data_IF_116873836231
#
_entry.id   IF_116873836231
#
_cell.length_a   1.000
_cell.length_b   1.000
_cell.length_c   1.000
_cell.angle_alpha   90.00
_cell.angle_beta   90.00
_cell.angle_gamma   90.00
#
_symmetry.space_group_name_H-M   'P 1'
#
loop_
_entity.id
_entity.type
_entity.pdbx_description
1 polymer ?
#
# COMPACT_ATOMS: atom_id res chain seq x y z
N UNK A 1 11.53 31.50 21.89
CA UNK A 1 10.17 31.52 22.32
C UNK A 1 9.59 31.79 20.91
N UNK A 2 9.07 30.48 20.38
CA UNK A 2 8.21 30.20 19.18
C UNK A 2 7.49 28.76 19.55
N UNK A 3 6.97 28.36 20.06
CA UNK A 3 6.29 26.93 20.41
C UNK A 3 5.34 26.93 20.76
N UNK A 4 3.97 27.80 20.24
CA UNK A 4 2.82 28.05 20.90
C UNK A 4 1.77 28.20 19.62
N UNK A 5 2.29 28.67 18.30
CA UNK A 5 0.97 29.08 16.94
C UNK A 5 0.41 27.25 16.15
N UNK A 6 0.77 26.34 16.93
CA UNK A 6 0.49 25.26 16.00
C UNK A 6 -1.09 24.35 16.49
N UNK A 7 -0.90 25.19 18.05
CA UNK A 7 -2.24 24.24 18.32
C UNK A 7 -3.83 24.38 17.93
N UNK A 8 -3.88 25.92 17.28
CA UNK A 8 -5.58 26.13 17.38
C UNK A 8 -5.93 25.54 15.72
N UNK A 9 -4.81 25.61 15.15
CA UNK A 9 -5.68 24.95 13.61
C UNK A 9 -5.63 23.38 13.73
N UNK A 10 -5.72 23.22 14.47
CA UNK A 10 -5.83 21.80 14.58
C UNK A 10 -7.12 21.31 14.90
N UNK A 11 -7.69 22.09 16.27
CA UNK A 11 -8.96 21.83 16.83
C UNK A 11 -9.87 22.19 15.93
N UNK A 12 -10.16 23.29 15.33
CA UNK A 12 -10.80 23.56 14.49
C UNK A 12 -11.53 22.87 12.86
N UNK A 13 -10.11 21.44 13.01
CA UNK A 13 -11.11 20.84 11.67
C UNK A 13 -11.96 20.05 12.56
N UNK A 14 -11.58 19.13 13.33
CA UNK A 14 -12.64 18.32 14.26
C UNK A 14 -14.04 18.37 14.63
N UNK A 15 -14.31 19.70 15.03
CA UNK A 15 -15.79 19.91 15.23
C UNK A 15 -16.80 20.70 14.17
N UNK A 16 -16.32 19.53 13.09
CA UNK A 16 -17.52 20.31 11.77
C UNK A 16 -18.09 19.06 11.43
N UNK A 17 -18.30 17.97 11.94
CA UNK A 17 -18.48 16.37 11.27
C UNK A 17 -19.31 15.75 11.89
N UNK A 18 -20.68 16.22 12.72
CA UNK A 18 -21.65 15.66 13.86
C UNK A 18 -22.90 16.73 13.36
N UNK A 19 -23.51 16.79 12.31
CA UNK A 19 -24.98 16.79 12.61
C UNK A 19 -25.62 15.58 11.31
N UNK A 20 -26.20 14.79 11.88
CA UNK A 20 -26.71 13.88 11.01
C UNK A 20 -28.61 14.62 11.48
N UNK A 21 -29.15 14.49 9.95
CA UNK A 21 -30.82 15.23 10.30
C UNK A 21 -31.03 13.68 10.61
N UNK A 22 -32.22 14.58 11.62
CA UNK A 22 -33.02 13.12 11.74
C UNK A 22 -34.56 13.75 10.66
N UNK A 23 -34.44 12.04 10.14
CA UNK A 23 -36.03 11.54 9.44
C UNK A 23 -37.16 11.25 10.63
N UNK A 24 -37.85 12.42 10.98
CA UNK A 24 -39.40 12.20 11.80
C UNK A 24 -40.56 12.25 10.64
N UNK A 25 -40.50 10.98 9.54
CA UNK A 25 -41.69 11.36 9.20
C UNK A 25 -43.21 11.56 9.80
N UNK A 26 -43.67 12.32 9.40
CA UNK A 26 -44.92 12.97 10.13
C UNK A 26 -45.64 12.51 9.19
N UNK A 27 -46.64 11.46 8.65
CA UNK A 27 -47.66 11.29 8.08
C UNK A 27 -49.08 11.73 8.78
N UNK A 28 -49.24 12.66 8.72
CA UNK A 28 -51.03 12.83 8.90
C UNK A 28 -51.34 13.40 7.32
N UNK A 29 -52.47 13.61 6.49
CA UNK A 29 -53.25 12.55 7.05
C UNK A 29 -54.42 13.63 6.25
N UNK A 30 -55.18 13.28 5.43
CA UNK A 30 -56.64 13.82 5.22
C UNK A 30 -56.51 15.07 4.06
N UNK A 31 -56.95 15.55 3.32
CA UNK A 31 -58.20 15.32 3.09
C UNK A 31 -59.14 15.17 1.60
N UNK A 32 -60.07 14.30 1.56
CA UNK A 32 -61.13 14.48 0.60
C UNK A 32 -61.71 15.55 -0.03
N UNK A 33 -61.39 16.24 -1.07
CA UNK A 33 -62.99 16.60 -1.80
C UNK A 33 -62.56 16.70 -2.95
N UNK A 34 -63.98 15.82 -3.26
CA UNK A 34 -64.73 15.80 -4.47
C UNK A 34 -65.15 17.59 -4.62
N UNK A 35 -65.29 17.64 -6.21
CA UNK A 35 -66.21 19.19 -6.44
C UNK A 35 -65.17 20.34 -6.27
N UNK A 36 -64.30 20.26 -7.82
CA UNK A 36 -64.67 21.44 -8.94
C UNK A 36 -64.50 21.24 -10.31
N UNK A 37 -65.60 21.72 -10.87
CA UNK A 37 -65.57 21.41 -12.67
C UNK A 37 -64.88 23.11 -12.66
N UNK A 38 -64.58 23.17 -13.82
CA UNK A 38 -64.28 24.32 -14.68
C UNK A 38 -62.89 24.98 -14.22
N UNK A 39 -62.31 25.29 -15.70
CA UNK A 39 -61.84 26.13 -16.45
C UNK A 39 -60.61 27.50 -15.89
N UNK A 40 -58.90 26.90 -16.42
CA UNK A 40 -58.59 27.74 -17.03
C UNK A 40 -57.28 27.20 -18.31
N UNK A 41 -57.07 27.59 -19.39
CA UNK A 41 -56.85 27.18 -20.47
C UNK A 41 -55.26 28.28 -20.47
N UNK A 42 -54.50 27.69 -19.63
CA UNK A 42 -53.08 28.09 -19.67
C UNK A 42 -52.44 27.36 -21.11
N UNK A 43 -52.02 28.62 -21.47
CA UNK A 43 -51.65 28.08 -23.13
C UNK A 43 -49.65 28.35 -22.36
N UNK A 44 -49.51 26.79 -22.78
CA UNK A 44 -48.33 26.34 -22.29
C UNK A 44 -47.23 27.16 -23.10
N UNK A 45 -46.14 27.25 -22.84
CA UNK A 45 -44.98 28.70 -23.42
C UNK A 45 -44.48 27.03 -24.88
N UNK A 46 -44.75 27.34 -25.86
CA UNK A 46 -44.36 26.97 -27.41
C UNK A 46 -42.68 26.38 -26.73
N UNK A 47 -42.89 25.09 -27.33
CA UNK A 47 -41.69 24.02 -27.15
C UNK A 47 -41.38 23.92 -28.34
N UNK A 48 -39.73 24.82 -28.66
CA UNK A 48 -39.30 24.72 -29.72
C UNK A 48 -38.49 23.27 -29.05
N UNK A 49 -39.37 21.98 -30.35
CA UNK A 49 -38.53 21.41 -30.65
C UNK A 49 -37.44 21.45 -31.02
N UNK A 50 -36.19 20.91 -30.02
CA UNK A 50 -35.24 20.73 -30.28
C UNK A 50 -34.80 20.03 -31.02
N UNK A 51 -34.61 19.30 -32.36
CA UNK A 51 -34.98 17.75 -32.72
C UNK A 51 -33.81 17.54 -32.39
N UNK A 52 -34.03 16.29 -31.01
CA UNK A 52 -32.88 15.25 -31.01
C UNK A 52 -32.65 14.38 -32.07
N UNK A 53 -31.68 15.21 -33.05
CA UNK A 53 -31.24 13.64 -33.63
C UNK A 53 -30.74 12.25 -32.70
N UNK A 54 -31.15 11.17 -33.28
CA UNK A 54 -31.40 9.97 -32.89
C UNK A 54 -29.91 9.51 -33.81
N UNK A 55 -28.98 8.92 -33.10
CA UNK A 55 -27.72 7.99 -33.05
C UNK A 55 -28.31 7.09 -34.79
N UNK A 56 -27.89 6.95 -35.57
CA UNK A 56 -28.22 5.82 -36.73
C UNK A 56 -27.35 4.62 -36.08
N UNK A 57 -27.81 3.49 -36.36
CA UNK A 57 -27.33 1.81 -36.09
C UNK A 57 -25.47 1.91 -36.58
N UNK A 58 -26.11 2.85 -38.08
CA UNK A 58 -24.42 2.36 -38.23
C UNK A 58 -23.34 3.20 -37.86
N UNK A 59 -23.70 4.36 -37.08
CA UNK A 59 -22.67 4.92 -36.09
C UNK A 59 -22.22 4.40 -35.11
N UNK A 60 -23.30 3.73 -34.32
CA UNK A 60 -23.01 2.63 -33.50
C UNK A 60 -21.96 1.33 -33.75
N UNK A 61 -22.02 0.44 -35.01
CA UNK A 61 -21.51 0.15 -35.49
C UNK A 61 -20.29 0.01 -35.91
N UNK A 62 -20.12 1.52 -36.69
CA UNK A 62 -18.42 1.69 -36.83
C UNK A 62 -17.57 2.10 -35.87
N UNK A 63 -18.20 2.40 -34.59
CA UNK A 63 -17.83 3.01 -33.19
C UNK A 63 -17.29 1.27 -32.72
N UNK A 64 -17.73 0.71 -31.97
CA UNK A 64 -17.35 -0.29 -31.63
C UNK A 64 -16.70 -1.22 -32.30
N UNK A 65 -16.93 -1.34 -33.72
CA UNK A 65 -15.82 -1.75 -34.71
C UNK A 65 -14.07 -0.74 -34.46
N UNK A 66 -13.94 0.05 -34.31
CA UNK A 66 -12.89 1.19 -34.21
C UNK A 66 -12.54 0.91 -33.25
N UNK A 67 -13.23 0.74 -31.36
CA UNK A 67 -12.85 0.30 -30.56
C UNK A 67 -12.23 -1.44 -30.29
N UNK A 68 -12.74 -1.97 -30.97
CA UNK A 68 -12.13 -3.51 -30.64
C UNK A 68 -11.05 -3.39 -31.07
N UNK A 69 -10.80 -3.04 -32.39
CA UNK A 69 -9.35 -2.85 -32.77
C UNK A 69 -8.20 -2.46 -32.13
N UNK A 70 -8.81 -1.16 -32.36
CA UNK A 70 -7.75 -0.15 -31.11
C UNK A 70 -7.39 -0.83 -29.69
N UNK A 71 -8.37 -1.49 -29.20
CA UNK A 71 -8.03 -2.18 -27.94
C UNK A 71 -7.27 -3.57 -28.28
N UNK A 72 -7.64 -4.25 -28.86
CA UNK A 72 -6.46 -5.37 -29.29
C UNK A 72 -5.09 -4.88 -29.83
N UNK A 73 -5.04 -3.76 -30.61
CA UNK A 73 -3.41 -3.14 -30.33
C UNK A 73 -2.94 -2.96 -29.01
N UNK A 74 -3.53 -2.19 -28.44
CA UNK A 74 -2.99 -1.54 -26.74
C UNK A 74 -3.19 -2.33 -26.12
N UNK A 75 -3.53 -3.96 -26.06
CA UNK A 75 -3.08 -5.40 -25.38
C UNK A 75 -1.91 -5.91 -25.44
N UNK A 76 -1.53 -5.64 -27.04
CA UNK A 76 -0.19 -6.53 -27.45
C UNK A 76 0.79 -5.57 -27.04
N UNK A 77 0.87 -4.04 -27.06
CA UNK A 77 1.26 -3.10 -26.75
C UNK A 77 2.00 -3.37 -24.95
N UNK A 78 0.81 -3.11 -24.28
CA UNK A 78 1.01 -3.18 -22.74
C UNK A 78 2.10 -4.12 -21.64
N UNK A 79 2.42 -5.12 -22.18
CA UNK A 79 2.79 -6.50 -21.61
C UNK A 79 2.86 -6.86 -19.87
N UNK A 80 1.42 -7.08 -19.92
CA UNK A 80 1.24 -7.13 -18.71
C UNK A 80 1.91 -7.61 -17.52
N UNK A 81 2.61 -8.61 -18.20
CA UNK A 81 3.09 -9.80 -17.29
C UNK A 81 4.83 -8.76 -16.69
N UNK A 82 5.09 -7.79 -17.74
CA UNK A 82 6.18 -6.54 -17.14
C UNK A 82 5.75 -6.18 -16.27
N UNK A 83 4.72 -5.32 -16.59
CA UNK A 83 4.10 -4.33 -15.20
C UNK A 83 3.83 -5.44 -14.06
N UNK A 84 3.42 -6.52 -13.82
CA UNK A 84 3.22 -7.47 -12.83
C UNK A 84 5.22 -7.80 -12.13
N UNK A 85 6.01 -7.69 -12.74
CA UNK A 85 7.82 -7.97 -12.33
C UNK A 85 7.94 -6.38 -11.94
N UNK A 86 7.50 -5.26 -12.69
CA UNK A 86 7.79 -4.32 -12.08
C UNK A 86 7.64 -3.55 -10.74
N UNK A 87 5.60 -4.25 -10.63
CA UNK A 87 5.11 -4.05 -9.33
C UNK A 87 5.55 -5.09 -8.15
N UNK A 88 6.20 -6.13 -8.43
CA UNK A 88 6.63 -7.08 -6.96
C UNK A 88 7.90 -5.84 -7.07
N UNK A 89 9.08 -5.61 -8.26
CA UNK A 89 10.24 -4.97 -7.71
C UNK A 89 9.87 -3.98 -6.75
N UNK A 90 8.70 -3.18 -6.92
CA UNK A 90 8.71 -2.05 -6.16
C UNK A 90 8.45 -2.42 -4.86
N UNK A 91 7.83 -3.75 -4.63
CA UNK A 91 7.19 -4.32 -3.46
C UNK A 91 8.62 -4.73 -2.39
N UNK A 92 9.31 -5.43 -3.39
CA UNK A 92 10.91 -5.55 -2.91
C UNK A 92 11.35 -4.36 -2.01
N UNK A 93 11.64 -3.43 -3.15
CA UNK A 93 12.05 -2.15 -2.51
C UNK A 93 12.06 -1.79 -1.26
N UNK A 94 10.35 -1.57 -1.30
CA UNK A 94 9.60 -1.10 0.37
C UNK A 94 9.98 -2.49 1.11
N UNK A 95 9.91 -3.37 0.73
CA UNK A 95 10.53 -4.33 1.68
C UNK A 95 11.81 -4.33 2.34
N UNK A 96 12.58 -4.22 1.32
CA UNK A 96 13.91 -4.19 2.28
C UNK A 96 13.78 -2.83 2.95
N UNK A 97 13.71 -1.57 2.41
CA UNK A 97 13.76 -1.02 3.13
C UNK A 97 13.22 -0.55 4.30
N UNK A 98 11.82 -1.54 4.82
CA UNK A 98 10.76 -1.70 5.94
C UNK A 98 12.29 -2.45 6.87
N UNK A 99 12.63 -3.23 6.15
CA UNK A 99 13.70 -4.29 6.98
C UNK A 99 14.82 -3.04 7.73
N UNK A 100 15.21 -2.60 6.94
CA UNK A 100 16.41 -1.57 7.44
C UNK A 100 16.13 -0.46 8.26
N UNK A 101 15.09 -0.18 7.99
CA UNK A 101 14.49 1.27 8.95
C UNK A 101 14.37 0.49 10.48
N UNK A 102 13.85 -0.89 10.60
CA UNK A 102 13.40 -1.35 11.51
C UNK A 102 14.63 -1.94 12.58
N UNK A 103 15.36 -2.38 11.91
CA UNK A 103 17.18 -2.46 12.00
C UNK A 103 17.85 -1.06 12.76
N UNK A 104 17.51 -0.23 11.93
CA UNK A 104 18.14 1.00 12.28
C UNK A 104 17.14 1.91 13.23
N UNK A 105 16.33 1.71 13.61
CA UNK A 105 15.40 2.13 14.92
C UNK A 105 15.97 1.05 16.30
N UNK A 106 15.58 0.25 16.30
CA UNK A 106 16.24 -1.22 17.07
C UNK A 106 17.91 -0.23 17.72
N UNK A 107 18.81 -0.33 16.53
CA UNK A 107 19.94 0.25 16.69
C UNK A 107 20.08 1.43 17.35
N UNK A 108 19.01 2.61 17.43
CA UNK A 108 19.05 3.59 17.70
C UNK A 108 19.19 3.75 19.08
N UNK A 109 17.65 2.56 19.48
CA UNK A 109 17.18 2.35 21.12
C UNK A 109 18.44 1.59 21.44
N UNK A 110 18.97 1.00 21.23
CA UNK A 110 20.09 0.09 21.88
C UNK A 110 21.43 0.52 22.00
N UNK A 111 21.81 1.92 21.72
CA UNK A 111 22.69 2.80 22.07
C UNK A 111 24.14 1.82 20.39
N UNK A 112 23.65 1.83 19.92
CA UNK A 112 24.24 1.48 18.12
C UNK A 112 24.50 0.24 18.13
N UNK A 113 23.84 -0.92 19.12
CA UNK A 113 23.64 -2.20 19.10
C UNK A 113 22.72 -3.14 18.65
N UNK A 114 22.57 -3.82 17.37
CA UNK A 114 21.45 -4.73 17.14
C UNK A 114 20.85 -6.04 18.19
N UNK A 115 22.36 -6.33 18.76
CA UNK A 115 22.07 -7.65 19.27
C UNK A 115 21.60 -7.50 20.87
N UNK A 116 21.02 -8.42 21.78
CA UNK A 116 20.37 -8.31 22.87
C UNK A 116 19.04 -8.08 23.26
N UNK A 117 18.79 -8.94 24.16
CA UNK A 117 17.09 -8.76 24.64
C UNK A 117 16.32 -7.91 25.17
N UNK A 118 15.24 -8.09 25.03
CA UNK A 118 13.60 -7.29 25.51
C UNK A 118 12.54 -7.81 26.21
N UNK A 119 12.13 -7.58 27.06
CA UNK A 119 10.71 -8.09 27.77
C UNK A 119 9.85 -6.92 27.64
N UNK A 120 8.48 -7.32 27.18
CA UNK A 120 7.38 -6.84 26.97
C UNK A 120 6.20 -7.34 27.95
N UNK A 121 5.62 -6.89 28.91
CA UNK A 121 4.30 -7.17 29.52
C UNK A 121 4.42 -7.46 30.79
N UNK A 122 3.72 -7.29 31.63
CA UNK A 122 3.96 -7.31 33.13
C UNK A 122 3.24 -8.85 34.04
N UNK A 123 2.21 -9.07 33.47
CA UNK A 123 1.52 -10.28 33.79
C UNK A 123 1.73 -11.46 33.02
N UNK A 124 2.01 -11.66 31.69
CA UNK A 124 2.90 -12.58 31.05
C UNK A 124 4.27 -11.90 30.24
N UNK A 125 5.09 -11.91 30.93
CA UNK A 125 6.48 -11.28 30.13
C UNK A 125 6.91 -12.18 28.93
N UNK A 126 7.15 -11.64 28.02
CA UNK A 126 7.51 -12.16 26.76
C UNK A 126 8.85 -11.65 26.20
N UNK A 127 9.67 -12.28 26.16
CA UNK A 127 11.37 -11.92 26.02
C UNK A 127 11.22 -12.20 24.55
N UNK A 128 12.08 -11.48 23.24
CA UNK A 128 12.32 -11.41 22.44
C UNK A 128 13.95 -10.95 22.47
N UNK A 129 14.74 -12.57 22.06
CA UNK A 129 16.03 -12.26 21.89
C UNK A 129 16.45 -11.79 20.53
N UNK A 130 17.20 -10.94 20.31
CA UNK A 130 17.86 -10.37 18.98
C UNK A 130 19.62 -11.33 19.05
N UNK A 131 20.17 -12.14 18.45
CA UNK A 131 21.48 -12.42 17.83
C UNK A 131 22.13 -11.22 16.98
N UNK A 132 23.54 -11.14 17.21
CA UNK A 132 24.07 -10.56 16.26
C UNK A 132 23.73 -10.84 14.79
N UNK A 133 23.96 -9.34 13.94
CA UNK A 133 23.60 -9.58 12.74
C UNK A 133 24.70 -10.56 12.07
N UNK A 134 24.27 -10.83 10.78
CA UNK A 134 25.39 -11.94 10.09
C UNK A 134 26.40 -11.18 9.41
N UNK A 135 27.73 -11.46 9.66
CA UNK A 135 28.48 -11.38 8.64
C UNK A 135 28.84 -11.66 6.86
N UNK A 136 27.62 -12.73 7.05
CA UNK A 136 27.59 -13.20 6.04
C UNK A 136 26.34 -13.05 5.33
N UNK A 137 26.27 -13.30 4.12
CA UNK A 137 24.86 -13.24 3.51
C UNK A 137 23.87 -14.23 4.05
N UNK A 138 22.87 -14.08 4.69
CA UNK A 138 22.02 -14.93 5.85
C UNK A 138 20.27 -14.66 5.35
N UNK A 139 19.70 -15.61 4.50
CA UNK A 139 18.20 -15.97 4.85
C UNK A 139 17.77 -15.60 5.78
N UNK A 140 16.68 -14.31 5.96
CA UNK A 140 16.37 -13.58 6.81
C UNK A 140 15.14 -14.60 7.08
N UNK A 141 14.78 -14.76 8.18
CA UNK A 141 13.90 -15.83 9.01
C UNK A 141 12.29 -14.47 9.84
N UNK A 142 11.26 -15.20 9.63
CA UNK A 142 9.86 -14.50 10.64
C UNK A 142 9.87 -15.45 12.17
N UNK A 143 10.86 -16.25 12.45
CA UNK A 143 11.07 -17.04 14.04
C UNK A 143 11.71 -15.94 14.64
N UNK A 144 11.62 -15.90 15.97
CA UNK A 144 12.30 -15.70 17.06
C UNK A 144 13.13 -16.30 17.37
N UNK A 145 14.39 -16.16 17.60
CA UNK A 145 15.14 -17.12 18.48
C UNK A 145 16.68 -16.84 18.16
N UNK A 146 18.02 -17.33 18.49
CA UNK A 146 19.29 -16.81 18.33
C UNK A 146 19.82 -17.35 17.37
N UNK A 147 19.32 -17.59 15.90
CA UNK A 147 20.24 -17.85 15.00
C UNK A 147 20.99 -16.60 14.07
N UNK A 148 21.75 -16.25 13.40
CA UNK A 148 21.82 -14.98 12.49
C UNK A 148 21.14 -15.38 11.36
N UNK A 149 19.67 -14.27 11.15
CA UNK A 149 18.82 -13.69 10.29
C UNK A 149 17.61 -14.32 10.70
N UNK A 150 17.33 -14.26 11.92
CA UNK A 150 15.81 -14.48 12.64
C UNK A 150 15.75 -13.18 12.96
N UNK A 151 15.02 -12.65 12.60
CA UNK A 151 15.00 -11.47 12.80
C UNK A 151 13.40 -11.12 13.27
N UNK A 152 13.15 -12.30 13.62
CA UNK A 152 11.59 -12.30 14.53
C UNK A 152 11.25 -11.08 15.67
N UNK A 153 12.28 -10.98 16.18
CA UNK A 153 12.68 -9.86 17.06
C UNK A 153 12.15 -8.58 16.92
N UNK A 154 12.06 -7.91 15.97
CA UNK A 154 11.60 -6.69 15.44
C UNK A 154 10.46 -6.54 15.24
N UNK A 155 9.36 -7.55 15.26
CA UNK A 155 8.07 -7.77 15.08
C UNK A 155 7.76 -7.99 16.54
N UNK A 156 6.57 -7.14 17.16
CA UNK A 156 5.24 -6.17 16.15
C UNK A 156 6.36 -5.14 16.78
N UNK A 157 7.59 -4.42 17.71
CA UNK A 157 7.85 -3.24 17.91
C UNK A 157 8.13 -2.16 17.24
N UNK A 158 8.89 -2.71 16.40
CA UNK A 158 10.06 -1.89 14.98
C UNK A 158 9.50 -1.90 13.81
N UNK A 159 8.52 -3.29 13.70
CA UNK A 159 7.78 -3.02 12.55
C UNK A 159 6.73 -4.22 12.39
N UNK A 160 5.28 -4.28 12.13
CA UNK A 160 4.61 -4.94 12.32
C UNK A 160 4.56 -6.05 12.16
N UNK A 161 5.25 -6.76 11.21
CA UNK A 161 5.54 -8.02 10.63
C UNK A 161 6.81 -7.78 9.28
N UNK A 162 7.42 -8.67 9.36
CA UNK A 162 8.54 -8.90 8.19
C UNK A 162 8.00 -9.12 7.06
N UNK A 163 8.29 -8.29 6.40
CA UNK A 163 7.78 -8.59 4.43
C UNK A 163 8.23 -9.60 3.77
N UNK A 164 7.55 -10.44 3.25
CA UNK A 164 7.82 -11.43 2.89
C UNK A 164 8.66 -11.02 0.87
N UNK A 165 8.97 -12.44 -0.29
CA UNK A 165 8.99 -11.70 -0.96
C UNK A 165 7.88 -12.18 -1.85
N UNK A 166 7.05 -11.21 -2.81
CA UNK A 166 5.90 -11.01 -3.46
C UNK A 166 5.55 -12.10 -4.36
N UNK A 167 6.83 -12.69 -4.98
CA UNK A 167 6.45 -14.24 -5.87
C UNK A 167 6.16 -15.39 -5.27
N UNK A 168 7.29 -15.26 -4.14
CA UNK A 168 7.48 -16.84 -3.20
C UNK A 168 7.04 -16.58 -2.28
N UNK A 169 6.73 -17.16 -0.96
CA UNK A 169 6.40 -17.19 0.33
C UNK A 169 7.00 -18.55 0.76
N UNK A 170 8.32 -18.81 1.80
CA UNK A 170 8.71 -20.26 2.08
C UNK A 170 8.68 -20.02 3.25
N UNK A 171 7.17 -20.66 3.86
CA UNK A 171 6.68 -20.72 5.20
C UNK A 171 7.27 -19.46 6.41
N UNK A 172 8.63 -19.61 7.27
CA UNK A 172 9.16 -18.64 7.86
C UNK A 172 10.05 -17.46 7.47
N UNK A 173 10.42 -18.01 5.85
CA UNK A 173 11.80 -17.38 5.17
C UNK A 173 10.50 -16.52 4.20
N UNK A 174 11.45 -15.21 4.52
CA UNK A 174 11.09 -13.99 3.60
C UNK A 174 11.62 -14.07 2.67
N UNK A 175 12.60 -14.63 1.92
CA UNK A 175 13.39 -14.50 1.03
C UNK A 175 14.19 -13.48 1.17
N UNK A 176 14.28 -12.55 1.83
CA UNK A 176 15.14 -11.25 1.95
C UNK A 176 16.29 -11.99 2.29
N UNK A 177 17.48 -11.21 2.29
CA UNK A 177 19.01 -11.34 2.95
C UNK A 177 19.10 -10.44 3.83
N UNK A 178 20.10 -10.43 5.29
CA UNK A 178 20.93 -9.52 5.28
C UNK A 178 22.05 -9.58 5.64
N UNK A 179 23.19 -9.16 5.74
CA UNK A 179 24.34 -9.30 6.08
C UNK A 179 25.34 -7.50 6.53
N UNK A 180 25.95 -7.68 7.82
CA UNK A 180 26.87 -6.53 8.09
C UNK A 180 28.11 -6.73 7.54
N UNK A 181 28.81 -5.33 7.36
CA UNK A 181 29.87 -5.83 6.57
C UNK A 181 29.96 -5.89 5.19
N UNK A 182 29.14 -5.94 4.11
CA UNK A 182 29.26 -6.09 3.06
C UNK A 182 28.41 -5.12 2.10
N UNK A 183 28.73 -4.66 1.77
CA UNK A 183 27.30 -3.80 0.67
C UNK A 183 26.51 -4.85 -0.60
N UNK A 184 25.89 -3.76 -1.40
CA UNK A 184 25.61 -4.79 -2.37
C UNK A 184 25.86 -5.61 -3.74
N UNK A 185 26.65 -5.44 -4.00
CA UNK A 185 27.57 -5.69 -4.96
C UNK A 185 28.93 -7.11 -3.75
N UNK A 186 28.49 -7.22 -2.65
CA UNK A 186 29.65 -7.84 -1.37
C UNK A 186 30.87 -7.60 -1.57
N UNK A 187 30.95 -6.57 -1.95
CA UNK A 187 32.63 -5.74 -1.32
C UNK A 187 32.17 -5.42 -0.17
N UNK A 188 33.72 -5.61 0.90
CA UNK A 188 33.77 -5.38 2.08
C UNK A 188 33.61 -3.35 2.96
N UNK A 189 32.27 -3.07 2.95
CA UNK A 189 31.60 -1.81 3.79
C UNK A 189 31.53 -2.14 5.66
N UNK A 190 32.47 -2.37 6.05
CA UNK A 190 32.18 -2.43 7.29
C UNK A 190 31.62 -1.52 7.93
N UNK A 191 31.01 -1.86 8.89
CA UNK A 191 30.18 -0.81 9.62
C UNK A 191 28.63 -0.84 9.20
N UNK A 192 28.12 -1.29 7.94
CA UNK A 192 26.90 -1.17 7.42
C UNK A 192 26.80 -2.02 7.41
N UNK A 193 24.81 -2.08 7.57
CA UNK A 193 24.09 -3.30 7.26
C UNK A 193 23.39 -3.24 5.84
N UNK A 194 23.81 -4.15 5.25
CA UNK A 194 23.02 -4.55 3.92
C UNK A 194 21.62 -5.48 3.86
N UNK A 195 20.74 -5.22 3.00
CA UNK A 195 19.58 -6.11 3.28
C UNK A 195 19.45 -6.11 1.49
N UNK A 196 18.95 -7.51 1.13
CA UNK A 196 19.01 -8.14 -0.35
C UNK A 196 18.13 -8.59 -0.28
N UNK A 197 16.96 -8.16 -1.77
CA UNK A 197 16.13 -9.16 -2.18
C UNK A 197 16.80 -9.86 -3.58
N UNK A 198 17.38 -10.94 -3.11
CA UNK A 198 17.92 -11.97 -4.55
C UNK A 198 16.91 -12.06 -5.51
N UNK A 199 15.47 -12.23 -5.32
CA UNK A 199 14.85 -12.79 -6.51
C UNK A 199 14.68 -11.88 -7.44
N UNK A 200 14.71 -10.33 -7.10
CA UNK A 200 14.80 -9.47 -8.03
C UNK A 200 15.61 -9.62 -9.52
N UNK A 201 16.49 -10.06 -9.49
CA UNK A 201 17.15 -10.59 -10.71
C UNK A 201 16.74 -11.69 -11.31
N UNK A 202 16.25 -12.89 -10.59
CA UNK A 202 15.00 -14.09 -11.92
C UNK A 202 14.45 -13.78 -12.10
N UNK A 203 13.80 -12.06 -12.39
CA UNK A 203 13.28 -11.97 -12.70
C UNK A 203 12.67 -12.02 -14.35
N UNK A 204 12.83 -13.00 -14.60
CA UNK A 204 12.92 -13.27 -16.41
C UNK A 204 12.09 -12.42 -17.01
N UNK A 205 11.19 -11.69 -16.86
CA UNK A 205 10.27 -10.65 -17.93
C UNK A 205 10.40 -9.57 -17.52
N UNK A 206 12.11 -9.13 -16.99
CA UNK A 206 12.56 -7.69 -16.95
C UNK A 206 14.11 -8.14 -17.47
N UNK A 207 14.93 -7.73 -19.01
CA UNK A 207 15.77 -8.45 -18.80
C UNK A 207 16.80 -7.74 -18.10
N UNK A 208 18.11 -8.06 -16.95
CA UNK A 208 18.59 -7.62 -16.60
C UNK A 208 18.75 -6.66 -15.28
N UNK A 209 17.48 -6.92 -14.96
CA UNK A 209 16.86 -6.51 -13.60
C UNK A 209 18.19 -6.53 -12.68
N UNK A 210 18.88 -5.98 -12.10
CA UNK A 210 19.82 -6.05 -11.02
C UNK A 210 18.92 -6.60 -9.43
N UNK A 211 19.58 -7.34 -8.45
CA UNK A 211 19.28 -7.02 -7.25
C UNK A 211 18.61 -5.85 -6.42
N UNK A 212 17.69 -6.78 -5.53
CA UNK A 212 17.03 -4.74 -5.24
C UNK A 212 17.45 -5.20 -3.73
N UNK A 213 18.78 -3.85 -3.68
CA UNK A 213 19.68 -4.08 -2.41
C UNK A 213 19.58 -2.56 -2.12
N UNK A 214 19.97 -2.58 -0.57
CA UNK A 214 19.83 -1.44 0.18
C UNK A 214 21.37 -1.54 1.46
N UNK A 215 21.79 -0.79 1.21
CA UNK A 215 22.92 -0.53 2.58
C UNK A 215 22.68 0.57 3.26
N UNK A 216 22.97 0.71 4.65
CA UNK A 216 22.85 1.72 5.53
C UNK A 216 23.90 1.76 6.77
#
# INVERSE_FOLDING_TARGET
MSCILRADIIRKIISKQRKKPSLNGRWDGMISLNHMKKLSKTRGPASTSARQGGFTLIEILVVIGIIAILAAIVIIAINPAKQFAQARNTQRQAGVNSILNAIGQRMADNKGRFDGSFTIGTSTPVTYDCSVLPTSLTPISTVEGTNAGELGCLVPTYISALPTDPAWALGTNTLYEVVVGKDCAGADNPGRVTVNAPLADNETTIPGTPAVCVTR
#
